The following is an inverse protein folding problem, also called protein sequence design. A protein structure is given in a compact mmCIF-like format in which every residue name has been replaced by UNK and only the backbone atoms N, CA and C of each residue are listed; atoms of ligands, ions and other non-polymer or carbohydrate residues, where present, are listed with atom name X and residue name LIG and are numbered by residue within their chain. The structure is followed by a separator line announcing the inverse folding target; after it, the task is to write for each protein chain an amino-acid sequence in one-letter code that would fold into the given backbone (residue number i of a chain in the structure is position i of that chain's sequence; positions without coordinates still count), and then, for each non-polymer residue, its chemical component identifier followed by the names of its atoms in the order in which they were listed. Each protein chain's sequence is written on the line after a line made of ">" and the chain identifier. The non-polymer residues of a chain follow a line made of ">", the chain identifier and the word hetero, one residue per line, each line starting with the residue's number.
data_IF_357256964273
#
_entry.id   IF_357256964273
#
_cell.length_a   1.000
_cell.length_b   1.000
_cell.length_c   1.000
_cell.angle_alpha   90.00
_cell.angle_beta   90.00
_cell.angle_gamma   90.00
#
_symmetry.space_group_name_H-M   'P 1'
#
loop_
_entity.id
_entity.type
_entity.pdbx_description
1 polymer ?
#
# COMPACT_ATOMS: atom_id res chain seq x y z
N UNK A 1 -20.57 27.58 -4.27
CA UNK A 1 -20.13 26.73 -3.48
C UNK A 1 -20.32 25.43 -4.28
N UNK A 2 -18.86 24.82 -3.97
CA UNK A 2 -18.72 23.70 -4.43
C UNK A 2 -19.45 22.71 -4.69
N UNK A 3 -20.28 21.66 -5.63
CA UNK A 3 -21.18 20.42 -5.32
C UNK A 3 -20.14 19.35 -4.86
N UNK A 4 -20.70 18.41 -3.54
CA UNK A 4 -19.91 16.85 -2.96
C UNK A 4 -19.42 16.30 -3.88
N UNK A 5 -19.73 16.19 -5.24
CA UNK A 5 -19.56 15.31 -6.10
C UNK A 5 -18.26 15.85 -6.89
N UNK A 6 -17.95 17.49 -7.16
CA UNK A 6 -16.90 17.75 -7.59
C UNK A 6 -16.02 18.32 -6.98
N UNK A 7 -16.26 18.61 -5.86
CA UNK A 7 -15.22 18.15 -4.77
C UNK A 7 -14.46 17.07 -4.04
N UNK A 8 -15.08 16.21 -4.45
CA UNK A 8 -14.52 14.94 -4.04
C UNK A 8 -13.60 14.60 -5.66
N UNK A 9 -13.69 14.93 -6.70
CA UNK A 9 -13.36 14.73 -7.98
C UNK A 9 -12.52 15.42 -8.32
N UNK A 10 -12.20 16.60 -7.80
CA UNK A 10 -11.13 17.94 -7.65
C UNK A 10 -10.08 16.93 -6.74
N UNK A 11 -10.12 16.53 -5.42
CA UNK A 11 -9.04 15.90 -4.31
C UNK A 11 -8.85 14.50 -5.03
N UNK A 12 -9.79 13.93 -6.07
CA UNK A 12 -8.83 12.24 -6.01
C UNK A 12 -7.85 12.45 -7.78
N UNK A 13 -8.71 13.90 -8.42
CA UNK A 13 -8.16 14.23 -9.65
C UNK A 13 -6.20 14.86 -9.48
N UNK A 14 -6.22 15.24 -8.49
CA UNK A 14 -5.08 16.08 -7.88
C UNK A 14 -4.10 15.04 -7.18
N UNK A 15 -4.64 14.02 -6.47
CA UNK A 15 -3.83 12.76 -5.96
C UNK A 15 -3.94 11.43 -7.48
N UNK A 16 -2.53 11.07 -7.99
CA UNK A 16 -2.08 10.66 -8.83
C UNK A 16 -2.65 8.96 -8.35
N UNK A 17 -2.30 9.10 -7.02
CA UNK A 17 -2.25 7.67 -6.47
C UNK A 17 -4.24 7.15 -5.83
N UNK A 18 -4.68 8.08 -5.72
CA UNK A 18 -6.13 7.84 -5.37
C UNK A 18 -6.92 7.65 -6.46
N UNK A 19 -6.66 8.33 -7.72
CA UNK A 19 -6.74 8.10 -9.06
C UNK A 19 -6.23 6.44 -9.82
N UNK A 20 -5.53 6.27 -9.26
CA UNK A 20 -5.05 4.98 -9.49
C UNK A 20 -5.82 3.68 -9.06
N UNK A 21 -5.57 4.18 -7.81
CA UNK A 21 -6.36 2.71 -6.94
C UNK A 21 -7.88 2.42 -7.10
N UNK A 22 -8.52 3.97 -7.22
CA UNK A 22 -9.84 4.06 -7.90
C UNK A 22 -10.08 3.12 -9.30
N UNK A 23 -9.08 3.55 -10.30
CA UNK A 23 -9.09 3.04 -11.58
C UNK A 23 -8.67 1.47 -11.36
N UNK A 24 -8.05 0.36 -10.82
CA UNK A 24 -7.40 0.06 -10.77
C UNK A 24 -8.72 -1.67 -9.85
N UNK A 25 -9.80 -0.77 -9.45
CA UNK A 25 -10.43 -1.56 -8.14
C UNK A 25 -10.26 -1.99 -6.86
N UNK A 26 -8.56 -1.19 -6.75
CA UNK A 26 -8.04 -1.73 -5.34
C UNK A 26 -8.15 -0.87 -4.07
N UNK A 27 -9.25 0.06 -4.25
CA UNK A 27 -9.82 1.31 -3.91
C UNK A 27 -10.50 0.73 -2.14
N UNK A 28 -10.54 0.50 -1.02
CA UNK A 28 -11.36 1.23 -0.26
C UNK A 28 -12.61 2.15 0.00
N UNK A 29 -12.68 2.13 -0.79
CA UNK A 29 -13.93 3.11 -0.83
C UNK A 29 -14.38 3.83 0.88
N UNK A 30 -14.92 3.03 1.37
CA UNK A 30 -15.18 3.94 2.95
C UNK A 30 -14.19 4.37 3.69
N UNK A 31 -12.80 3.42 3.47
CA UNK A 31 -11.78 3.95 4.81
C UNK A 31 -10.79 5.63 3.32
N UNK A 32 -11.15 5.53 2.11
CA UNK A 32 -10.65 6.49 1.73
C UNK A 32 -11.62 7.81 1.77
N UNK A 33 -12.93 7.77 1.87
CA UNK A 33 -14.03 8.42 2.29
C UNK A 33 -14.25 9.21 3.67
N UNK A 34 -13.24 8.19 4.49
CA UNK A 34 -13.05 9.08 5.53
C UNK A 34 -11.65 9.54 5.46
N UNK A 35 -10.65 9.52 5.22
CA UNK A 35 -9.60 9.70 5.10
C UNK A 35 -9.82 11.35 4.22
N UNK A 36 -10.38 11.73 3.45
CA UNK A 36 -10.76 12.88 2.31
C UNK A 36 -11.91 13.50 3.27
N UNK A 37 -12.34 13.47 4.04
CA UNK A 37 -13.06 13.67 4.60
C UNK A 37 -13.44 14.99 5.01
N UNK A 38 -12.74 15.67 5.61
CA UNK A 38 -11.59 16.41 6.06
C UNK A 38 -11.49 17.65 4.66
N UNK A 39 -11.01 17.65 4.19
CA UNK A 39 -10.91 18.14 2.19
C UNK A 39 -12.58 18.46 1.76
N UNK A 40 -13.13 17.76 1.69
CA UNK A 40 -14.65 17.42 1.56
C UNK A 40 -15.35 18.54 2.18
N UNK A 41 -15.48 18.66 3.36
CA UNK A 41 -15.70 19.49 4.47
C UNK A 41 -15.77 20.88 4.26
N UNK A 42 -14.40 21.29 4.12
CA UNK A 42 -13.80 22.44 3.43
C UNK A 42 -13.63 22.87 2.33
N UNK A 43 -13.97 21.83 1.04
CA UNK A 43 -14.51 22.70 0.29
C UNK A 43 -16.10 22.79 -0.68
N UNK A 44 -17.06 22.11 0.41
CA UNK A 44 -18.24 22.45 0.13
C UNK A 44 -19.03 23.30 1.21
N UNK A 45 -18.14 23.85 2.44
CA UNK A 45 -18.53 24.55 3.29
C UNK A 45 -19.16 24.18 4.72
N UNK A 46 -19.94 22.97 4.43
CA UNK A 46 -20.64 21.92 4.91
C UNK A 46 -20.19 20.66 5.58
N UNK A 47 -20.35 20.05 6.87
CA UNK A 47 -20.32 18.78 6.97
C UNK A 47 -21.11 17.68 6.00
N UNK A 48 -20.32 16.96 4.90
CA UNK A 48 -20.86 16.34 4.21
C UNK A 48 -20.88 14.72 5.15
N UNK A 49 -21.75 13.82 4.69
CA UNK A 49 -22.00 12.44 5.42
C UNK A 49 -21.48 11.33 4.40
N UNK A 50 -20.53 10.67 4.98
CA UNK A 50 -19.55 9.79 4.43
C UNK A 50 -20.76 9.02 3.93
N UNK A 51 -21.37 8.38 3.37
CA UNK A 51 -21.90 7.74 2.57
C UNK A 51 -22.23 9.04 0.95
N UNK A 52 -22.27 9.73 1.15
CA UNK A 52 -22.40 10.82 -0.10
C UNK A 52 -20.87 10.76 -0.59
N UNK A 53 -20.04 10.92 0.06
CA UNK A 53 -18.86 10.96 -0.18
C UNK A 53 -18.36 9.64 -1.27
N UNK A 54 -18.52 8.55 -0.74
CA UNK A 54 -18.51 7.12 -0.78
C UNK A 54 -19.42 6.86 -1.81
N UNK A 55 -20.99 7.47 -2.12
CA UNK A 55 -21.54 7.32 -3.47
C UNK A 55 -20.75 8.34 -4.73
N UNK A 56 -20.39 9.24 -4.49
CA UNK A 56 -19.32 10.13 -5.35
C UNK A 56 -18.25 9.49 -5.93
N UNK A 57 -17.31 8.82 -4.99
CA UNK A 57 -15.93 8.11 -5.18
C UNK A 57 -16.59 6.89 -6.40
N UNK A 58 -17.19 6.20 -5.94
CA UNK A 58 -17.35 5.15 -7.12
C UNK A 58 -18.20 5.43 -8.10
N UNK A 59 -18.89 6.97 -8.63
CA UNK A 59 -19.09 7.26 -9.60
C UNK A 59 -17.84 8.09 -10.71
N UNK A 60 -16.73 8.20 -9.89
CA UNK A 60 -15.98 8.49 -11.00
C UNK A 60 -15.26 8.43 -11.57
N UNK A 61 -15.67 8.38 -12.90
CA UNK A 61 -14.75 8.22 -14.02
C UNK A 61 -13.69 8.47 -14.07
N UNK A 62 -12.63 8.28 -14.24
CA UNK A 62 -11.45 8.30 -13.77
C UNK A 62 -10.24 8.02 -15.18
N UNK A 63 -9.86 9.01 -16.06
CA UNK A 63 -9.10 8.60 -17.14
C UNK A 63 -7.90 8.86 -16.77
N UNK A 64 -7.05 7.41 -16.66
CA UNK A 64 -5.64 7.32 -15.54
C UNK A 64 -5.03 6.28 -17.07
N UNK A 65 -3.76 7.24 -17.44
CA UNK A 65 -2.93 6.30 -17.84
C UNK A 65 -2.28 5.17 -16.65
N UNK A 66 -2.00 4.13 -17.61
CA UNK A 66 -1.94 3.33 -16.85
C UNK A 66 -0.58 3.77 -15.95
N UNK A 67 -0.21 3.38 -14.78
CA UNK A 67 1.26 3.95 -13.99
C UNK A 67 2.41 2.77 -14.65
N UNK A 68 3.48 3.20 -14.99
CA UNK A 68 4.64 2.36 -15.50
C UNK A 68 5.04 1.39 -13.78
N UNK A 69 4.82 2.16 -12.84
CA UNK A 69 4.77 1.53 -11.12
C UNK A 69 3.79 0.54 -11.23
N UNK A 70 2.77 0.52 -11.64
CA UNK A 70 1.65 -0.84 -11.68
C UNK A 70 1.79 -1.81 -12.38
N UNK A 71 2.34 -2.01 -13.22
CA UNK A 71 2.51 -2.81 -14.34
C UNK A 71 4.04 -3.32 -13.74
N UNK A 72 4.85 -2.72 -13.34
CA UNK A 72 6.25 -3.30 -12.52
C UNK A 72 5.61 -3.95 -11.35
N UNK A 73 4.48 -3.52 -10.52
CA UNK A 73 3.85 -4.54 -9.44
C UNK A 73 3.77 -5.83 -9.47
N UNK A 74 2.79 -5.66 -10.71
CA UNK A 74 2.08 -6.47 -11.24
C UNK A 74 2.89 -7.78 -11.66
N UNK A 75 4.34 -7.60 -12.16
CA UNK A 75 5.39 -8.50 -12.94
C UNK A 75 6.45 -8.64 -11.26
N UNK A 76 6.11 -8.24 -10.21
CA UNK A 76 7.01 -8.40 -9.15
C UNK A 76 6.55 -9.81 -8.12
N UNK A 77 7.18 -10.33 -7.52
CA UNK A 77 6.94 -11.61 -6.65
C UNK A 77 7.04 -11.42 -4.92
N UNK A 78 6.42 -11.40 -4.26
CA UNK A 78 6.07 -11.25 -2.68
C UNK A 78 6.87 -12.41 -2.02
N UNK A 79 7.49 -12.24 -0.91
CA UNK A 79 7.66 -13.39 -0.07
C UNK A 79 7.49 -13.27 1.38
N UNK A 80 7.54 -13.85 2.10
CA UNK A 80 7.19 -13.53 3.13
C UNK A 80 8.51 -14.21 4.15
N UNK A 81 9.26 -13.44 5.47
CA UNK A 81 9.58 -13.61 6.12
C UNK A 81 9.82 -14.05 7.51
N UNK A 82 9.36 -14.64 8.44
CA UNK A 82 8.73 -14.28 9.90
C UNK A 82 10.48 -14.81 10.60
N UNK A 83 9.85 -14.70 11.60
CA UNK A 83 10.69 -14.79 12.83
C UNK A 83 11.61 -13.59 12.63
N UNK A 84 11.33 -12.23 12.99
CA UNK A 84 12.06 -11.16 13.54
C UNK A 84 11.40 -10.47 14.27
N UNK A 85 12.50 -9.40 15.41
CA UNK A 85 12.25 -9.18 16.04
C UNK A 85 12.86 -7.55 16.34
N UNK A 86 12.40 -6.10 16.82
CA UNK A 86 13.26 -5.14 17.18
C UNK A 86 13.72 -5.05 17.96
N UNK A 87 15.38 -4.64 18.10
CA UNK A 87 16.31 -4.87 19.42
C UNK A 87 16.78 -3.52 19.26
N UNK A 88 17.38 -3.18 20.09
CA UNK A 88 18.21 -1.87 20.64
C UNK A 88 18.84 -2.46 21.73
N UNK A 89 20.28 -1.77 20.87
CA UNK A 89 21.65 -1.72 21.81
C UNK A 89 22.43 -0.50 21.73
N UNK A 90 23.19 -0.39 22.78
CA UNK A 90 23.58 0.78 23.39
C UNK A 90 25.01 1.07 22.33
N UNK A 91 25.64 -0.28 22.33
CA UNK A 91 27.08 -0.86 21.50
C UNK A 91 27.18 -1.45 19.97
N UNK A 92 27.99 -1.24 19.36
CA UNK A 92 27.77 -1.90 17.58
C UNK A 92 28.32 -3.21 18.18
N UNK A 93 28.80 -3.59 19.06
CA UNK A 93 29.80 -4.78 19.81
C UNK A 93 28.79 -6.41 20.64
N UNK A 94 27.66 -5.51 20.55
CA UNK A 94 26.46 -6.01 21.45
C UNK A 94 25.46 -6.87 20.53
N UNK A 95 25.45 -5.92 19.13
CA UNK A 95 25.02 -6.72 18.03
C UNK A 95 25.05 -7.74 17.58
N UNK A 96 23.68 -8.57 17.49
CA UNK A 96 23.57 -9.98 16.89
C UNK A 96 24.47 -10.27 15.17
N UNK A 97 25.14 -11.13 15.54
CA UNK A 97 25.12 -11.39 13.86
C UNK A 97 23.90 -11.70 13.05
N UNK A 98 22.63 -11.87 13.73
CA UNK A 98 21.16 -12.30 12.71
C UNK A 98 20.56 -10.81 12.59
N UNK A 99 21.15 -10.11 12.79
CA UNK A 99 20.74 -8.11 12.29
C UNK A 99 21.05 -8.65 10.86
N UNK A 100 20.10 -8.39 10.37
CA UNK A 100 20.10 -8.09 8.79
C UNK A 100 19.50 -6.41 7.80
N UNK A 101 19.50 -5.64 9.73
CA UNK A 101 19.31 -4.25 9.00
C UNK A 101 19.75 -3.47 10.87
N UNK A 102 20.80 -2.91 10.26
CA UNK A 102 20.75 -1.95 11.92
C UNK A 102 20.86 -0.32 11.58
N UNK A 103 20.10 0.63 12.27
CA UNK A 103 20.20 2.10 12.37
C UNK A 103 21.00 2.54 13.56
N UNK A 104 21.76 3.23 12.86
CA UNK A 104 21.94 4.09 14.54
C UNK A 104 21.74 5.02 14.66
N UNK A 105 21.23 5.92 15.36
CA UNK A 105 20.47 7.00 16.14
C UNK A 105 21.62 7.62 17.25
N UNK A 106 20.76 8.68 17.71
CA UNK A 106 21.76 9.29 18.46
C UNK A 106 21.60 8.25 20.05
N UNK A 107 20.77 7.30 20.32
CA UNK A 107 20.56 6.44 21.70
C UNK A 107 21.40 5.35 21.15
N UNK A 108 22.13 4.58 20.01
CA UNK A 108 22.56 3.65 19.42
C UNK A 108 22.09 3.07 18.67
N UNK A 109 22.06 1.70 18.59
CA UNK A 109 21.80 0.46 17.32
C UNK A 109 20.30 0.22 17.50
N UNK A 110 19.50 0.42 16.46
CA UNK A 110 18.01 -0.11 16.47
C UNK A 110 18.55 -0.97 15.17
N UNK A 111 18.04 -2.57 15.55
CA UNK A 111 18.35 -3.28 14.55
C UNK A 111 17.03 -4.37 14.20
N UNK A 112 17.21 -4.85 12.88
CA UNK A 112 16.48 -5.85 12.71
C UNK A 112 16.85 -7.55 12.88
N UNK A 113 16.59 -8.41 13.40
CA UNK A 113 17.17 -9.29 13.32
C UNK A 113 16.66 -10.51 13.46
N UNK A 114 17.10 -11.52 13.07
CA UNK A 114 16.45 -12.95 13.07
C UNK A 114 16.13 -13.39 14.63
N UNK A 115 15.68 -14.05 15.35
CA UNK A 115 15.13 -14.44 16.31
C UNK A 115 14.49 -16.01 16.35
N UNK A 116 15.23 -16.67 17.06
CA UNK A 116 14.48 -18.30 16.64
C UNK A 116 13.14 -18.48 18.20
N UNK A 117 13.38 -17.32 18.72
CA UNK A 117 12.22 -17.72 20.22
C UNK A 117 11.48 -16.08 19.77
N UNK A 118 11.08 -15.48 19.52
CA UNK A 118 10.27 -14.48 18.72
C UNK A 118 9.49 -14.37 17.50
N UNK A 119 8.50 -14.15 17.37
CA UNK A 119 8.06 -14.24 16.18
C UNK A 119 6.64 -13.03 16.09
N UNK A 120 7.47 -11.65 17.02
CA UNK A 120 6.67 -10.39 16.62
C UNK A 120 6.57 -9.70 15.17
N UNK A 121 7.54 -9.66 14.23
CA UNK A 121 7.88 -9.38 13.12
C UNK A 121 7.77 -10.17 12.21
N UNK A 122 7.04 -9.66 10.84
CA UNK A 122 7.21 -10.56 9.37
C UNK A 122 8.04 -9.22 8.91
N UNK A 123 8.65 -9.79 7.78
CA UNK A 123 9.13 -9.29 6.47
C UNK A 123 8.39 -9.76 5.33
N UNK A 124 7.61 -8.36 4.54
CA UNK A 124 7.16 -8.68 3.52
C UNK A 124 7.96 -8.16 2.21
N UNK A 125 8.84 -8.95 1.40
CA UNK A 125 9.67 -8.70 0.11
C UNK A 125 9.01 -8.56 -0.72
N UNK A 126 9.13 -7.78 -1.39
CA UNK A 126 8.32 -7.27 -2.83
C UNK A 126 9.48 -7.52 -3.96
N UNK A 127 9.86 -8.08 -4.37
CA UNK A 127 11.12 -8.32 -5.50
C UNK A 127 10.40 -7.61 -6.91
N UNK A 128 11.35 -6.60 -7.30
CA UNK A 128 10.64 -5.89 -8.41
C UNK A 128 11.65 -6.62 -9.80
N UNK A 129 10.97 -6.49 -10.94
CA UNK A 129 11.52 -6.94 -11.84
C UNK A 129 12.82 -6.31 -12.57
N UNK A 130 13.81 -6.57 -13.18
CA UNK A 130 14.78 -5.94 -13.69
C UNK A 130 14.86 -4.83 -14.19
N UNK A 131 15.31 -3.49 -13.92
CA UNK A 131 15.25 -2.10 -14.38
C UNK A 131 14.28 -1.25 -14.10
N UNK A 132 13.55 -1.41 -12.75
CA UNK A 132 12.19 -1.05 -12.11
C UNK A 132 13.16 -0.21 -10.77
N UNK A 133 14.52 -0.13 -10.96
CA UNK A 133 14.98 0.66 -9.49
C UNK A 133 15.05 2.12 -10.18
N UNK A 134 14.73 2.44 -10.90
CA UNK A 134 14.33 4.26 -11.64
C UNK A 134 12.89 4.60 -11.59
N UNK A 135 12.20 3.59 -11.52
CA UNK A 135 10.55 3.88 -11.50
C UNK A 135 10.14 4.51 -10.49
N UNK A 136 9.90 5.51 -10.06
CA UNK A 136 9.16 6.76 -9.14
C UNK A 136 7.62 6.27 -9.02
N UNK A 137 7.34 6.37 -7.50
CA UNK A 137 6.06 6.23 -6.83
C UNK A 137 5.61 4.61 -6.90
N UNK A 138 6.45 3.60 -7.17
CA UNK A 138 5.81 2.49 -6.65
C UNK A 138 6.02 2.22 -5.19
N UNK A 139 6.83 2.59 -4.32
CA UNK A 139 7.09 3.00 -2.60
C UNK A 139 5.88 3.60 -2.39
N UNK A 140 5.33 4.48 -2.99
CA UNK A 140 4.06 5.94 -2.63
C UNK A 140 2.90 5.10 -2.92
N UNK A 141 2.66 4.43 -4.20
CA UNK A 141 1.55 3.46 -4.37
C UNK A 141 1.25 2.15 -3.28
N UNK A 142 2.38 1.52 -2.89
CA UNK A 142 2.53 0.41 -1.56
C UNK A 142 1.99 0.83 -0.66
N UNK A 143 2.31 2.10 -0.32
CA UNK A 143 2.00 2.99 0.83
C UNK A 143 0.89 3.39 1.08
N UNK A 144 0.29 4.11 0.04
CA UNK A 144 -0.90 4.29 -0.14
C UNK A 144 -2.09 3.19 0.01
N UNK A 145 -1.72 2.21 -0.88
CA UNK A 145 -2.82 1.30 -0.96
C UNK A 145 -2.71 0.23 0.44
N UNK A 146 -1.90 0.08 0.97
CA UNK A 146 -1.70 -0.24 2.30
C UNK A 146 -2.55 0.32 3.60
N UNK A 147 -2.21 2.04 3.44
CA UNK A 147 -3.04 3.08 4.51
C UNK A 147 -4.35 2.50 4.16
N UNK A 148 -5.15 2.67 2.49
CA UNK A 148 -6.29 2.68 2.10
C UNK A 148 -6.66 1.39 2.69
N UNK A 149 -6.26 0.54 2.33
CA UNK A 149 -6.96 -0.95 3.24
C UNK A 149 -6.83 -1.14 4.73
N UNK A 150 -6.46 0.04 5.43
CA UNK A 150 -6.09 -0.28 6.63
C UNK A 150 -5.03 -0.84 7.27
N UNK A 151 -3.63 -1.68 6.48
CA UNK A 151 -2.64 -1.97 7.06
C UNK A 151 -1.93 -1.50 7.82
N UNK A 152 -1.73 -1.51 8.77
CA UNK A 152 -0.44 -0.64 9.57
C UNK A 152 1.02 -1.88 9.17
N UNK A 153 1.87 -0.81 8.77
CA UNK A 153 3.02 -1.07 8.43
C UNK A 153 4.05 -0.43 9.48
N UNK A 154 4.53 -1.10 10.26
CA UNK A 154 5.89 -0.79 11.15
C UNK A 154 6.91 0.43 10.40
N UNK A 155 7.69 -0.37 9.07
CA UNK A 155 8.36 0.18 8.65
C UNK A 155 8.59 -0.01 6.77
N UNK A 156 8.96 0.72 5.60
CA UNK A 156 8.98 0.50 4.61
C UNK A 156 10.91 0.72 4.28
N UNK A 157 11.45 -0.25 4.13
CA UNK A 157 12.72 -0.11 3.39
C UNK A 157 12.91 -0.37 1.97
N UNK A 158 13.48 0.32 1.05
CA UNK A 158 13.73 0.35 -0.25
C UNK A 158 15.63 0.14 -0.94
N UNK A 159 15.10 -1.33 -1.32
CA UNK A 159 16.31 -1.67 -1.91
C UNK A 159 16.77 -1.78 -3.21
N UNK A 160 16.95 -1.51 -3.78
CA UNK A 160 17.36 -1.55 -5.25
C UNK A 160 16.47 -1.99 -5.69
N UNK A 161 16.38 -3.53 -5.83
CA UNK A 161 15.00 -4.03 -6.67
C UNK A 161 13.93 -4.28 -5.77
N UNK A 162 14.18 -4.53 -4.31
CA UNK A 162 13.20 -5.21 -3.37
C UNK A 162 12.67 -3.40 -2.02
N UNK A 163 11.44 -4.29 -1.98
CA UNK A 163 10.80 -3.46 -1.24
C UNK A 163 10.66 -3.76 0.06
N UNK A 164 11.25 -3.77 1.05
CA UNK A 164 11.01 -4.56 2.47
C UNK A 164 9.53 -4.05 3.22
N UNK A 165 8.95 -4.52 3.80
CA UNK A 165 7.47 -4.36 4.21
C UNK A 165 7.49 -4.75 5.92
N UNK A 166 7.90 -3.85 6.42
CA UNK A 166 7.65 -4.49 8.17
C UNK A 166 6.81 -4.67 9.08
N UNK A 167 5.91 -5.79 8.98
CA UNK A 167 4.95 -5.85 9.45
C UNK A 167 4.88 -6.58 11.20
N UNK A 168 4.07 -6.17 11.89
CA UNK A 168 3.59 -7.04 13.25
C UNK A 168 2.97 -8.43 12.42
N UNK A 169 3.70 -9.44 13.35
CA UNK A 169 3.33 -10.61 13.02
C UNK A 169 1.95 -11.36 12.86
N UNK A 170 1.00 -10.32 14.01
CA UNK A 170 -0.58 -10.94 13.65
C UNK A 170 -1.60 -10.21 12.69
N UNK A 171 -0.85 -9.10 12.06
CA UNK A 171 -0.79 -8.64 10.91
C UNK A 171 -0.68 -9.16 9.41
N UNK A 172 0.11 -10.08 9.40
CA UNK A 172 0.73 -10.71 8.61
C UNK A 172 -0.10 -10.88 7.04
N UNK A 173 -0.84 -11.87 7.80
CA UNK A 173 -1.88 -12.66 7.14
C UNK A 173 -2.34 -11.51 6.47
N UNK A 174 -3.02 -10.63 6.76
CA UNK A 174 -4.17 -9.74 5.91
C UNK A 174 -3.33 -8.52 5.47
N UNK A 175 -2.37 -8.31 5.89
CA UNK A 175 -1.10 -7.87 4.91
C UNK A 175 -0.67 -8.76 3.44
N UNK A 176 -0.37 -9.93 3.70
CA UNK A 176 -0.25 -10.52 2.67
C UNK A 176 -1.15 -10.56 1.60
N UNK A 177 -2.78 -11.08 1.94
CA UNK A 177 -4.07 -11.00 1.06
C UNK A 177 -3.57 -9.83 0.48
N UNK A 178 -3.39 -8.83 0.92
CA UNK A 178 -3.87 -7.34 0.80
C UNK A 178 -2.36 -7.01 -0.78
N UNK A 179 -1.29 -6.99 -0.82
CA UNK A 179 -0.06 -7.29 -1.25
C UNK A 179 -0.30 -7.84 -2.35
N UNK A 180 -1.41 -9.61 -2.02
CA UNK A 180 -1.19 -9.88 -2.91
C UNK A 180 -2.29 -10.10 -4.19
N UNK A 181 -2.98 -8.89 -4.02
CA UNK A 181 -4.19 -8.18 -4.69
C UNK A 181 -3.76 -7.19 -5.64
N UNK A 182 -2.98 -6.65 -4.88
CA UNK A 182 -1.88 -4.90 -5.74
C UNK A 182 -1.13 -5.58 -6.88
N UNK A 183 -0.52 -7.10 -6.49
CA UNK A 183 0.65 -7.14 -7.25
C UNK A 183 -0.24 -8.55 -8.28
N UNK A 184 -0.94 -8.92 -8.14
CA UNK A 184 -1.80 -10.34 -9.03
C UNK A 184 -3.36 -9.18 -9.08
N UNK A 185 -4.06 -8.92 -10.26
CA UNK A 185 -4.53 -8.82 -10.55
C UNK A 185 -5.57 -9.90 -11.19
N UNK A 186 -6.62 -10.97 -10.11
CA UNK A 186 -7.84 -11.16 -10.61
C UNK A 186 -8.10 -10.57 -12.10
N UNK A 187 -7.77 -11.08 -13.03
CA UNK A 187 -8.74 -10.62 -14.35
C UNK A 187 -10.40 -11.35 -13.90
N UNK A 188 -10.91 -9.70 -13.68
CA UNK A 188 -12.61 -10.46 -13.76
C UNK A 188 -12.88 -9.26 -14.65
N UNK A 189 -12.48 -9.23 -15.85
CA UNK A 189 -13.32 -8.91 -17.14
C UNK A 189 -12.93 -9.69 -18.59
N UNK A 190 -13.50 -11.17 -18.25
CA UNK A 190 -13.56 -12.12 -19.36
C UNK A 190 -14.90 -11.80 -19.26
N UNK A 191 -16.25 -11.17 -20.72
CA UNK A 191 -16.79 -11.13 -20.53
C UNK A 191 -17.55 -12.78 -20.67
N UNK A 192 -18.85 -13.16 -20.19
CA UNK A 192 -19.34 -14.90 -20.04
C UNK A 192 -19.39 -14.71 -21.97
N UNK A 193 -19.18 -16.10 -21.71
CA UNK A 193 -19.63 -16.34 -23.56
C UNK A 193 -20.98 -16.11 -23.75
N UNK A 194 -21.45 -15.08 -24.69
CA UNK A 194 -22.30 -14.97 -25.18
C UNK A 194 -22.62 -16.73 -26.09
N UNK A 195 -23.48 -17.56 -25.30
CA UNK A 195 -23.68 -19.03 -26.22
C UNK A 195 -24.90 -18.29 -27.03
N UNK A 196 -24.53 -17.92 -28.43
CA UNK A 196 -25.33 -17.89 -29.95
C UNK A 196 -26.17 -19.30 -29.81
N UNK A 197 -27.27 -19.32 -29.77
CA UNK A 197 -28.13 -20.40 -29.86
C UNK A 197 -27.97 -20.36 -31.05
N UNK A 198 -28.00 -20.95 -31.90
CA UNK A 198 -28.37 -21.44 -33.38
C UNK A 198 -29.29 -22.91 -33.88
#
# INVERSE_FOLDING_TARGET
>A
MTKASEAVKTIVSNNNVYSLLINTGLVNYTKLAREIKGQVDFLTGKKIKINTIVKALTNIEVKGKNSNALEILKQSTLTLEYNYEEQHFENPEEIPKSAILIIKDQNGYSTLAKSAKSNSLVIAKIHLPAGSCTTAGITLLITEFLEINGISVVNIYRLSREVWIIIQSESAGKAADALNRLLFQNEKNVGGPTIEAH
#
